data_IF_266336001693
#
_entry.id   IF_266336001693
#
_cell.length_a   1.000
_cell.length_b   1.000
_cell.length_c   1.000
_cell.angle_alpha   90.00
_cell.angle_beta   90.00
_cell.angle_gamma   90.00
#
_symmetry.space_group_name_H-M   'P 1'
#
loop_
_entity.id
_entity.type
_entity.pdbx_description
1 polymer ?
#
# COMPACT_ATOMS: atom_id res chain seq x y z
N UNK A 1 7.81 1.64 -1.85
CA UNK A 1 7.09 2.81 -0.41
C UNK A 1 8.07 3.91 -1.19
N UNK A 2 9.05 3.86 -2.30
CA UNK A 2 9.67 4.84 -2.59
C UNK A 2 9.28 5.73 -4.37
N UNK A 3 9.97 6.38 -4.48
CA UNK A 3 9.51 7.43 -5.77
C UNK A 3 9.40 6.72 -6.80
N UNK A 4 10.37 5.90 -7.30
CA UNK A 4 9.91 5.21 -8.72
C UNK A 4 8.46 4.08 -8.20
N UNK A 5 8.09 3.60 -7.37
CA UNK A 5 6.11 3.37 -7.40
C UNK A 5 5.67 3.87 -7.72
N UNK A 6 5.42 5.37 -8.17
CA UNK A 6 4.37 6.26 -8.25
C UNK A 6 3.60 5.93 -9.66
N UNK A 7 4.69 5.48 -10.59
CA UNK A 7 3.95 5.11 -12.22
C UNK A 7 3.27 3.84 -11.79
N UNK A 8 3.64 2.89 -10.98
CA UNK A 8 2.79 1.61 -10.81
C UNK A 8 1.69 1.69 -9.91
N UNK A 9 1.65 2.61 -8.95
CA UNK A 9 0.82 3.02 -7.99
C UNK A 9 -0.52 3.84 -8.60
N UNK A 10 -0.22 4.52 -9.56
CA UNK A 10 -1.11 5.67 -10.38
C UNK A 10 -1.66 4.49 -11.42
N UNK A 11 -0.98 3.40 -11.72
CA UNK A 11 -2.15 2.25 -12.60
C UNK A 11 -2.72 1.81 -11.82
N UNK A 12 -2.28 1.21 -10.84
CA UNK A 12 -3.43 0.24 -9.79
C UNK A 12 -4.48 0.48 -9.56
N UNK A 13 -5.42 -0.57 -9.57
CA UNK A 13 -6.88 -0.29 -9.67
C UNK A 13 -6.97 -0.20 -7.87
N UNK A 14 -6.26 -0.64 -7.20
CA UNK A 14 -5.88 -0.47 -5.74
C UNK A 14 -4.64 -0.16 -4.98
N UNK A 15 -4.34 1.33 -5.19
CA UNK A 15 -3.16 1.44 -4.37
C UNK A 15 -2.77 1.34 -3.33
N UNK A 16 -1.76 0.82 -2.89
CA UNK A 16 -1.46 0.75 -1.29
C UNK A 16 0.25 1.33 -1.00
N UNK A 17 0.58 2.31 0.01
CA UNK A 17 1.47 2.81 0.12
C UNK A 17 2.27 2.11 1.47
N UNK A 18 2.97 1.46 1.81
CA UNK A 18 3.68 1.19 3.14
C UNK A 18 3.77 2.45 3.99
N UNK A 19 4.03 1.98 5.04
CA UNK A 19 3.87 2.57 6.23
C UNK A 19 5.37 3.15 6.45
N UNK A 20 6.33 2.70 6.15
CA UNK A 20 7.61 3.21 5.84
C UNK A 20 8.11 4.20 4.60
N UNK A 21 6.90 4.20 3.67
CA UNK A 21 7.28 4.90 2.03
C UNK A 21 7.03 6.56 2.61
N UNK A 22 7.97 7.15 1.53
CA UNK A 22 7.60 8.58 1.49
C UNK A 22 6.85 9.51 1.60
N UNK A 23 7.11 10.54 2.14
CA UNK A 23 5.88 11.75 2.20
C UNK A 23 5.23 11.87 1.00
N UNK A 24 5.83 11.70 0.28
CA UNK A 24 5.21 11.96 -1.43
C UNK A 24 4.24 10.96 -2.01
N UNK A 25 4.67 10.16 -1.22
CA UNK A 25 3.55 8.57 -1.78
C UNK A 25 2.46 8.75 -0.96
N UNK A 26 2.54 8.98 0.50
CA UNK A 26 1.65 9.38 1.40
C UNK A 26 0.81 10.54 1.25
N UNK A 27 1.01 11.51 0.44
CA UNK A 27 0.29 12.58 0.26
C UNK A 27 -0.57 12.75 -0.97
N UNK A 28 -0.74 11.51 -1.38
CA UNK A 28 -1.66 11.14 -2.76
C UNK A 28 -2.79 10.27 -2.27
N UNK A 29 -3.50 10.23 -1.33
CA UNK A 29 -4.91 9.66 -0.87
C UNK A 29 -4.69 8.40 -0.89
N UNK A 30 -4.09 7.50 -1.24
CA UNK A 30 -4.21 6.15 -1.35
C UNK A 30 -4.19 5.64 0.18
N UNK A 31 -4.68 4.08 0.03
CA UNK A 31 -4.58 3.49 1.29
C UNK A 31 -3.15 3.45 1.88
N UNK A 32 -3.27 3.50 2.76
CA UNK A 32 -1.57 3.39 3.76
C UNK A 32 -2.19 1.85 4.40
N UNK A 33 -0.96 0.91 4.18
CA UNK A 33 -0.58 -0.10 4.85
C UNK A 33 0.39 0.20 6.27
N UNK A 34 0.88 -0.99 7.51
CA UNK A 34 2.00 -1.27 8.12
C UNK A 34 3.44 -0.62 7.31
N UNK A 35 4.02 -1.05 8.31
CA UNK A 35 5.60 -0.97 7.64
C UNK A 35 6.18 -2.01 6.80
N UNK A 36 7.18 -2.36 6.45
CA UNK A 36 7.65 -3.45 5.93
C UNK A 36 7.99 -4.47 7.10
N UNK A 37 8.79 -3.56 8.37
CA UNK A 37 9.16 -4.46 9.25
C UNK A 37 7.76 -4.87 10.47
N UNK A 38 6.95 -4.41 10.01
CA UNK A 38 5.55 -4.86 10.46
C UNK A 38 4.40 -5.60 8.99
N UNK A 39 5.18 -6.04 8.84
CA UNK A 39 4.18 -7.72 7.63
C UNK A 39 3.26 -6.13 6.41
N UNK A 40 3.64 -5.16 6.12
CA UNK A 40 2.35 -4.41 5.46
C UNK A 40 1.99 -5.16 3.95
N UNK A 41 3.12 -5.59 3.35
CA UNK A 41 2.14 -6.38 2.33
C UNK A 41 1.18 -7.43 2.63
N UNK A 42 1.69 -8.00 3.81
CA UNK A 42 0.74 -9.52 4.15
C UNK A 42 -0.78 -8.66 4.64
N UNK A 43 -0.29 -7.97 5.71
CA UNK A 43 -1.70 -7.22 6.05
C UNK A 43 -2.73 -6.06 4.70
N UNK A 44 -1.96 -5.46 3.99
CA UNK A 44 -2.97 -5.16 2.87
C UNK A 44 -3.52 -6.19 2.41
N UNK A 45 -2.57 -7.02 1.66
CA UNK A 45 -3.90 -8.50 1.05
C UNK A 45 -4.89 -8.80 1.94
N UNK A 46 -4.30 -8.84 3.08
CA UNK A 46 -5.79 -9.44 4.17
C UNK A 46 -6.94 -8.73 4.11
N UNK A 47 -6.58 -7.05 4.31
CA UNK A 47 -6.99 -6.49 4.27
C UNK A 47 -8.48 -6.69 2.99
N UNK A 48 -7.72 -6.05 1.75
CA UNK A 48 -8.55 -6.03 0.45
C UNK A 48 -8.66 -7.21 -0.42
N UNK A 49 -8.21 -8.31 -0.03
CA UNK A 49 -8.39 -9.38 -0.83
C UNK A 49 -8.98 -10.50 0.04
N UNK A 50 -8.19 -10.91 1.00
CA UNK A 50 -8.71 -12.15 2.15
C UNK A 50 -10.04 -12.00 2.59
N UNK A 51 -10.18 -11.00 3.30
CA UNK A 51 -11.19 -10.64 4.08
C UNK A 51 -12.95 -11.14 3.38
N UNK A 52 -12.95 -11.36 2.23
CA UNK A 52 -14.21 -11.66 1.58
C UNK A 52 -14.73 -12.98 1.55
N UNK A 53 -13.51 -13.99 2.23
CA UNK A 53 -14.14 -15.57 2.70
C UNK A 53 -14.89 -15.46 3.61
N UNK A 54 -16.00 -15.60 3.49
CA UNK A 54 -17.44 -15.82 4.43
C UNK A 54 -18.03 -16.52 3.89
#
# INVERSE_FOLDING_TARGET
DNLNDVEMLEFAGTPVVMGNGVPELKARGWAETETNDNEGVARAIETFILTSAS
#
